data_IF_636337444763
#
_entry.id   IF_636337444763
#
_cell.length_a   1.000
_cell.length_b   1.000
_cell.length_c   1.000
_cell.angle_alpha   90.00
_cell.angle_beta   90.00
_cell.angle_gamma   90.00
#
_symmetry.space_group_name_H-M   'P 1'
#
loop_
_entity.id
_entity.type
_entity.pdbx_description
1 polymer ?
#
# COMPACT_ATOMS: atom_id res chain seq x y z
N UNK A 1 -7.44 -6.95 18.81
CA UNK A 1 -5.64 -6.98 18.64
C UNK A 1 -5.27 -7.94 17.31
N UNK A 2 -6.17 -8.65 16.62
CA UNK A 2 -5.80 -9.24 15.78
C UNK A 2 -5.70 -9.05 14.61
N UNK A 3 -5.93 -8.07 14.67
CA UNK A 3 -5.78 -7.45 13.20
C UNK A 3 -4.39 -6.48 12.64
N UNK A 4 -3.45 -6.16 13.97
CA UNK A 4 -2.20 -5.68 14.05
C UNK A 4 -1.13 -6.56 13.89
N UNK A 5 -1.61 -8.33 14.31
CA UNK A 5 -0.62 -9.05 14.22
C UNK A 5 -0.84 -9.97 12.87
N UNK A 6 -1.92 -10.01 11.99
CA UNK A 6 -2.15 -10.15 10.79
C UNK A 6 -1.16 -9.34 9.34
N UNK A 7 -1.57 -7.97 9.95
CA UNK A 7 -0.66 -6.67 9.32
C UNK A 7 0.77 -6.66 9.68
N UNK A 8 1.47 -7.31 10.40
CA UNK A 8 2.63 -7.45 10.86
C UNK A 8 3.23 -8.62 9.82
N UNK A 9 2.06 -10.04 9.84
CA UNK A 9 2.68 -11.18 9.20
C UNK A 9 3.02 -10.81 7.86
N UNK A 10 1.78 -9.72 7.34
CA UNK A 10 1.57 -9.61 5.62
C UNK A 10 3.44 -9.05 5.36
N UNK A 11 3.53 -8.22 6.11
CA UNK A 11 4.93 -7.22 5.88
C UNK A 11 6.24 -7.98 6.50
N UNK A 12 6.21 -9.38 6.68
CA UNK A 12 6.93 -10.16 7.31
C UNK A 12 7.63 -11.11 6.33
N UNK A 13 9.45 -10.78 6.24
CA UNK A 13 9.73 -11.23 5.05
C UNK A 13 9.82 -12.23 5.32
N UNK A 14 9.80 -13.42 4.14
CA UNK A 14 10.26 -14.87 4.24
C UNK A 14 11.97 -14.78 3.73
N UNK A 15 12.38 -16.08 3.36
CA UNK A 15 13.45 -16.46 2.94
C UNK A 15 13.83 -16.30 1.49
N UNK A 16 12.23 -16.44 0.88
CA UNK A 16 11.74 -16.43 -0.53
C UNK A 16 11.63 -15.11 -1.39
N UNK A 17 11.32 -13.84 -0.52
CA UNK A 17 11.45 -12.71 -0.83
C UNK A 17 12.25 -12.17 -1.69
N UNK A 18 11.79 -11.30 -2.71
CA UNK A 18 12.50 -10.55 -3.18
C UNK A 18 13.22 -9.53 -2.59
N UNK A 19 14.92 -8.72 -2.85
CA UNK A 19 15.28 -7.85 -2.17
C UNK A 19 14.41 -6.79 -2.45
N UNK A 20 14.24 -5.54 -1.74
CA UNK A 20 13.65 -4.19 -2.19
C UNK A 20 14.73 -3.48 -2.98
N UNK A 21 13.75 -3.42 -4.27
CA UNK A 21 14.27 -2.55 -5.29
C UNK A 21 14.10 -1.43 -5.29
N UNK A 22 15.35 -0.32 -4.83
CA UNK A 22 14.99 1.23 -4.22
C UNK A 22 14.82 1.86 -5.65
N UNK A 23 15.01 1.73 -6.57
CA UNK A 23 14.35 2.32 -7.96
C UNK A 23 13.26 2.57 -8.36
N UNK A 24 12.95 1.12 -7.98
CA UNK A 24 11.55 0.83 -8.23
C UNK A 24 10.71 1.68 -7.15
N UNK A 25 11.10 1.48 -6.04
CA UNK A 25 10.05 1.96 -5.05
C UNK A 25 10.19 3.66 -4.89
N UNK A 26 11.60 4.53 -5.64
CA UNK A 26 11.62 5.87 -5.38
C UNK A 26 10.66 6.51 -6.63
N UNK A 27 10.42 5.45 -7.72
CA UNK A 27 9.41 5.61 -8.96
C UNK A 27 7.86 5.61 -8.69
N UNK A 28 7.74 4.12 -8.15
CA UNK A 28 6.52 4.03 -7.52
C UNK A 28 5.99 4.97 -6.96
N UNK A 29 6.78 5.65 -5.63
CA UNK A 29 5.89 6.65 -4.53
C UNK A 29 5.56 7.53 -5.12
N UNK A 30 6.47 8.10 -6.21
CA UNK A 30 6.31 9.57 -7.08
C UNK A 30 4.76 9.11 -7.96
N UNK A 31 4.67 8.14 -8.44
CA UNK A 31 3.11 7.84 -9.26
C UNK A 31 2.04 7.18 -8.44
N UNK A 32 2.32 7.03 -6.94
CA UNK A 32 0.98 7.11 -6.10
C UNK A 32 0.69 8.41 -5.55
N UNK A 33 1.64 9.35 -5.41
CA UNK A 33 1.37 10.63 -4.92
C UNK A 33 0.27 11.18 -5.83
N UNK A 34 0.72 11.24 -7.20
CA UNK A 34 -0.18 11.60 -8.12
C UNK A 34 -1.32 10.93 -8.26
N UNK A 35 -1.02 9.89 -8.22
CA UNK A 35 -2.52 8.77 -8.37
C UNK A 35 -3.58 9.13 -6.89
N UNK A 36 -2.99 9.18 -6.04
CA UNK A 36 -4.11 9.71 -4.61
C UNK A 36 -4.72 11.01 -4.99
N UNK A 37 -3.85 11.66 -5.01
CA UNK A 37 -4.16 13.24 -5.31
C UNK A 37 -5.91 13.29 -6.48
N UNK A 38 -5.44 12.05 -6.92
CA UNK A 38 -7.17 11.96 -8.39
C UNK A 38 -8.31 11.10 -8.18
N UNK A 39 -7.82 9.82 -6.76
CA UNK A 39 -8.41 9.17 -6.19
C UNK A 39 -9.15 9.25 -5.10
N UNK A 40 -8.33 10.40 -4.49
CA UNK A 40 -9.12 10.84 -2.72
C UNK A 40 -10.03 11.54 -3.48
N UNK A 41 -11.42 11.37 -2.31
CA UNK A 41 -12.77 11.88 -2.52
C UNK A 41 -12.73 13.41 -1.24
N UNK A 42 -11.08 13.77 -0.46
CA UNK A 42 -11.26 14.30 0.75
C UNK A 42 -10.20 15.13 0.72
N UNK A 43 -9.64 15.97 1.45
CA UNK A 43 -8.59 16.56 1.40
C UNK A 43 -7.40 15.72 1.73
N UNK A 44 -6.36 15.67 0.47
CA UNK A 44 -5.43 14.56 0.03
C UNK A 44 -4.14 15.29 1.44
N UNK A 45 -3.45 14.84 2.35
CA UNK A 45 -2.43 15.18 3.16
C UNK A 45 -1.44 15.49 2.12
N UNK A 46 -0.34 16.50 2.65
CA UNK A 46 0.81 16.81 2.09
C UNK A 46 1.39 15.82 1.30
N UNK A 47 1.88 14.57 1.91
CA UNK A 47 2.37 13.45 1.77
C UNK A 47 1.86 12.62 1.92
N UNK A 48 1.58 12.25 0.99
CA UNK A 48 0.17 11.00 1.11
C UNK A 48 0.33 9.76 0.93
N UNK A 49 2.04 9.46 0.29
CA UNK A 49 2.58 8.00 0.50
C UNK A 49 4.07 8.47 1.01
N UNK A 50 3.90 6.91 1.96
CA UNK A 50 5.66 6.65 2.21
C UNK A 50 5.71 5.23 2.69
N UNK A 51 6.97 5.21 2.21
CA UNK A 51 7.42 3.86 2.42
C UNK A 51 7.83 3.18 4.06
N UNK A 52 7.29 2.49 4.41
CA UNK A 52 7.01 1.60 5.71
C UNK A 52 7.80 -0.03 5.72
N UNK A 53 8.14 0.02 6.88
CA UNK A 53 8.72 -1.09 7.43
C UNK A 53 9.69 -1.79 6.97
N UNK A 54 11.02 -1.34 6.59
CA UNK A 54 12.06 -1.51 5.72
C UNK A 54 12.31 -1.53 4.48
N UNK A 55 11.39 -0.52 3.88
CA UNK A 55 10.45 -0.21 2.65
C UNK A 55 9.80 -1.35 2.27
N UNK A 56 9.12 -2.17 2.43
CA UNK A 56 8.35 -3.09 1.88
C UNK A 56 7.03 -3.51 2.14
N UNK A 57 6.41 -1.99 3.05
CA UNK A 57 5.06 -1.65 2.99
C UNK A 57 5.27 -0.15 2.28
N UNK A 58 3.93 0.16 1.59
CA UNK A 58 3.76 1.88 1.13
C UNK A 58 2.60 2.12 1.71
N UNK A 59 2.40 2.77 2.48
CA UNK A 59 1.33 3.43 3.10
C UNK A 59 0.95 4.65 1.99
N UNK A 60 -0.55 4.30 2.04
CA UNK A 60 -0.84 5.65 1.33
C UNK A 60 -2.00 6.55 2.23
N UNK A 61 -2.05 7.35 2.73
CA UNK A 61 -2.57 8.04 3.24
C UNK A 61 -3.54 9.15 2.75
N UNK A 62 -5.27 8.81 2.90
CA UNK A 62 -6.21 9.86 2.05
C UNK A 62 -6.83 10.62 2.76
N UNK A 63 -7.35 11.70 2.72
CA UNK A 63 -8.50 12.45 3.27
C UNK A 63 -10.13 11.61 3.40
N UNK A 64 -10.69 10.95 2.71
CA UNK A 64 -11.67 9.72 2.44
C UNK A 64 -11.50 9.03 0.97
N UNK A 65 -12.15 8.03 1.73
CA UNK A 65 -12.27 6.83 0.36
C UNK A 65 -11.43 5.62 0.24
N UNK A 66 -10.99 5.47 1.53
CA UNK A 66 -9.92 4.19 1.17
C UNK A 66 -10.96 2.97 1.27
N UNK A 67 -10.65 1.93 1.02
CA UNK A 67 -11.28 0.93 0.58
C UNK A 67 -10.73 -0.60 0.23
N UNK A 68 -11.23 -1.48 -0.04
CA UNK A 68 -10.42 -3.27 -0.09
C UNK A 68 -9.89 -2.55 -1.41
N UNK A 69 -10.68 -2.53 -2.65
CA UNK A 69 -9.85 -2.62 -3.56
C UNK A 69 -9.38 -0.71 -4.23
N UNK A 70 -9.14 -0.06 -3.35
CA UNK A 70 -8.18 1.11 -3.52
C UNK A 70 -6.48 0.63 -3.81
N UNK A 71 -5.73 0.23 -2.73
CA UNK A 71 -4.56 -0.35 -2.72
C UNK A 71 -4.24 -1.04 -4.22
N UNK A 72 -5.61 -2.04 -4.64
CA UNK A 72 -4.79 -2.52 -6.28
C UNK A 72 -5.10 -1.62 -7.38
N UNK A 73 -6.19 -0.56 -7.42
CA UNK A 73 -6.75 0.07 -8.19
C UNK A 73 -5.41 1.35 -8.22
N UNK A 74 -4.98 1.62 -7.28
CA UNK A 74 -3.82 2.70 -7.10
C UNK A 74 -2.55 2.33 -8.28
N UNK A 75 -2.24 1.23 -7.83
CA UNK A 75 -0.99 0.26 -8.44
C UNK A 75 -1.59 -0.12 -9.66
N UNK A 76 -2.53 -1.05 -10.13
CA UNK A 76 -2.66 -1.00 -11.81
C UNK A 76 -3.43 0.06 -12.23
N UNK A 77 -3.95 0.74 -12.04
CA UNK A 77 -4.82 1.67 -13.25
C UNK A 77 -4.40 3.01 -12.67
N UNK A 78 -3.83 3.29 -11.70
CA UNK A 78 -2.88 5.07 -11.83
C UNK A 78 -1.62 5.06 -12.03
N UNK A 79 -0.89 3.88 -11.22
CA UNK A 79 0.84 4.05 -11.14
C UNK A 79 0.93 3.32 -12.10
N UNK A 80 0.36 2.92 -13.27
CA UNK A 80 0.85 2.28 -14.32
C UNK A 80 1.62 0.61 -13.75
N UNK A 81 1.50 -0.03 -12.83
CA UNK A 81 2.07 -0.99 -12.38
C UNK A 81 1.74 -2.21 -11.80
N UNK A 82 1.90 -2.89 -11.52
CA UNK A 82 1.27 -4.11 -10.65
C UNK A 82 1.58 -4.80 -9.65
N UNK A 83 0.65 -5.46 -8.72
CA UNK A 83 0.82 -6.20 -7.48
C UNK A 83 1.89 -6.99 -7.91
N UNK A 84 2.39 -7.96 -8.92
CA UNK A 84 3.02 -8.52 -9.25
C UNK A 84 4.57 -7.97 -9.43
N UNK A 85 4.49 -6.37 -10.20
CA UNK A 85 5.87 -5.57 -10.27
C UNK A 85 6.44 -5.39 -8.99
N UNK A 86 5.61 -5.17 -8.04
CA UNK A 86 5.93 -4.83 -6.28
C UNK A 86 5.99 -5.27 -5.78
N UNK A 87 6.10 -6.73 -5.97
CA UNK A 87 6.38 -7.90 -5.38
C UNK A 87 8.13 -8.64 -5.65
N UNK A 88 7.77 -8.17 -6.99
CA UNK A 88 9.13 -8.46 -7.74
C UNK A 88 10.35 -7.45 -7.14
N UNK A 89 9.83 -6.55 -7.00
CA UNK A 89 10.95 -5.13 -6.58
C UNK A 89 10.84 -5.17 -4.78
N UNK A 90 10.30 -6.24 -4.21
CA UNK A 90 10.25 -6.63 -2.49
C UNK A 90 9.70 -5.74 -1.89
N UNK A 91 8.53 -5.06 -2.11
CA UNK A 91 7.18 -4.75 -1.62
C UNK A 91 6.42 -5.55 -1.59
N UNK A 92 6.21 -5.72 -0.45
CA UNK A 92 5.51 -7.05 0.60
C UNK A 92 3.46 -6.49 0.48
N UNK A 93 3.26 -5.10 0.87
CA UNK A 93 2.25 -4.40 1.45
C UNK A 93 1.71 -3.04 0.49
N UNK A 94 1.10 -2.84 0.10
CA UNK A 94 0.21 -1.42 -0.39
C UNK A 94 -0.92 -1.53 0.42
N UNK A 95 -0.54 -0.42 1.21
CA UNK A 95 -2.36 0.59 2.19
C UNK A 95 -2.82 1.42 1.63
N UNK A 96 -4.06 1.53 1.79
CA UNK A 96 -4.95 2.60 1.77
C UNK A 96 -5.32 3.21 3.72
N UNK A 97 -5.17 4.36 4.03
CA UNK A 97 -5.66 4.90 4.90
C UNK A 97 -6.46 5.98 5.14
N UNK A 98 -7.49 6.44 5.42
CA UNK A 98 -8.56 7.81 5.68
C UNK A 98 -8.87 7.15 7.00
N UNK A 99 -9.89 8.36 7.69
CA UNK A 99 -10.20 8.67 8.84
C UNK A 99 -11.13 8.03 9.33
N UNK A 100 -11.38 6.38 8.35
CA UNK A 100 -12.63 5.61 8.77
C UNK A 100 -11.92 3.96 8.46
N UNK A 101 -11.36 3.96 7.48
CA UNK A 101 -10.30 2.64 7.49
C UNK A 101 -8.91 2.96 6.96
N UNK A 102 -8.38 1.65 7.46
CA UNK A 102 -7.14 1.06 6.72
C UNK A 102 -7.18 -0.32 6.35
N UNK A 103 -7.01 -0.21 4.77
CA UNK A 103 -6.82 -1.17 3.82
C UNK A 103 -5.32 -1.91 3.99
N UNK A 104 -5.47 -3.37 3.84
CA UNK A 104 -4.14 -3.68 3.20
C UNK A 104 -3.87 -4.61 2.14
N UNK A 105 -3.62 -4.38 0.84
CA UNK A 105 -3.88 -5.39 0.25
C UNK A 105 -1.93 -6.03 -0.05
N UNK A 106 -2.06 -7.62 0.00
CA UNK A 106 -0.72 -8.60 -0.18
C UNK A 106 0.10 -7.98 -1.65
N UNK A 107 1.18 -7.96 -1.65
CA UNK A 107 1.56 -8.32 -3.32
C UNK A 107 2.06 -9.72 -3.47
N UNK A 108 2.30 -10.17 -2.32
CA UNK A 108 2.48 -11.90 -2.36
C UNK A 108 1.75 -12.79 -2.67
N UNK A 109 -0.09 -12.03 -1.93
CA UNK A 109 -1.03 -12.73 -2.66
C UNK A 109 -2.00 -12.08 -2.74
N UNK A 110 -2.16 -11.64 -4.21
CA UNK A 110 -3.12 -10.72 -4.05
C UNK A 110 -4.74 -10.77 -4.13
N UNK A 111 -5.25 -12.32 -3.31
CA UNK A 111 -6.40 -12.10 -2.68
C UNK A 111 -6.49 -11.64 -1.61
N UNK A 112 -5.40 -11.76 -0.72
CA UNK A 112 -4.81 -11.34 0.82
C UNK A 112 -5.16 -9.70 1.08
N UNK A 113 -6.59 -9.48 1.62
CA UNK A 113 -6.60 -7.76 1.80
C UNK A 113 -7.03 -7.97 2.98
N UNK A 114 -6.85 -6.94 3.94
CA UNK A 114 -7.15 -6.81 4.94
C UNK A 114 -7.85 -5.42 5.33
N UNK A 115 -8.99 -5.13 5.66
CA UNK A 115 -9.75 -3.82 5.87
C UNK A 115 -10.29 -3.81 7.24
N UNK A 116 -9.51 -2.89 8.41
CA UNK A 116 -10.04 -2.60 9.16
C UNK A 116 -10.53 -1.08 9.44
N UNK A 117 -10.84 -0.72 10.57
CA UNK A 117 -11.01 0.87 10.90
C UNK A 117 -9.83 1.25 11.59
N UNK A 118 -9.71 2.40 10.95
CA UNK A 118 -8.59 3.08 11.00
C UNK A 118 -8.45 3.38 12.62
N UNK A 119 -7.01 2.81 12.99
CA UNK A 119 -6.87 3.42 14.63
C UNK A 119 -7.16 4.74 14.92
N UNK A 120 -7.90 5.12 16.05
CA UNK A 120 -8.05 6.50 16.27
C UNK A 120 -6.92 7.50 16.82
#
# INVERSE_FOLDING_TARGET
MMAIQYTLAMVSPQSTDPIVDKAYLEDIVKKLEVAVRTADKGKTPANPVQPAKGNRKIEVNMGRGCTERVPSNLIAQRANSSLKAAYEAGILVISCRDNKWECHQSTRDPEDVLCHAAPR
#
